data_IF_810069748966
#
_entry.id   IF_810069748966
#
_cell.length_a   1.000
_cell.length_b   1.000
_cell.length_c   1.000
_cell.angle_alpha   90.00
_cell.angle_beta   90.00
_cell.angle_gamma   90.00
#
_symmetry.space_group_name_H-M   'P 1'
#
loop_
_entity.id
_entity.type
_entity.pdbx_description
1 polymer ?
#
# COMPACT_ATOMS: atom_id res chain seq x y z
N UNK A 1 20.70 -1.26 -27.62
CA UNK A 1 19.26 -1.82 -27.96
C UNK A 1 18.34 -0.72 -28.59
N UNK A 2 17.87 -0.93 -29.91
CA UNK A 2 16.65 0.60 -30.40
C UNK A 2 15.57 0.83 -29.56
N UNK A 3 15.94 2.35 -29.89
CA UNK A 3 15.06 2.77 -28.39
C UNK A 3 13.46 2.92 -29.55
N UNK A 4 13.55 3.13 -30.46
CA UNK A 4 12.25 2.60 -31.50
C UNK A 4 11.19 1.16 -30.81
N UNK A 5 11.66 0.51 -31.08
CA UNK A 5 11.79 -1.09 -30.59
C UNK A 5 11.31 -1.02 -29.04
N UNK A 6 11.81 -0.43 -28.21
CA UNK A 6 11.39 -0.25 -27.03
C UNK A 6 10.24 0.55 -26.98
N UNK A 7 10.16 1.29 -27.53
CA UNK A 7 8.68 2.47 -27.53
C UNK A 7 7.35 1.73 -28.10
N UNK A 8 7.93 0.97 -29.19
CA UNK A 8 6.61 0.20 -29.43
C UNK A 8 6.25 -1.34 -28.79
N UNK A 9 7.58 -1.66 -28.30
CA UNK A 9 7.08 -2.89 -26.92
C UNK A 9 6.22 -2.35 -26.09
N UNK A 10 6.85 -1.12 -25.35
CA UNK A 10 5.69 -0.55 -24.26
C UNK A 10 4.37 -0.12 -24.35
N UNK A 11 3.95 0.54 -25.68
CA UNK A 11 2.49 0.38 -26.00
C UNK A 11 1.62 -0.75 -26.07
N UNK A 12 2.62 -1.70 -26.75
CA UNK A 12 2.05 -2.51 -26.71
C UNK A 12 1.24 -3.47 -25.88
N UNK A 13 2.18 -3.47 -24.47
CA UNK A 13 2.40 -4.65 -23.56
C UNK A 13 1.81 -3.65 -22.41
N UNK A 14 2.28 -2.59 -22.36
CA UNK A 14 1.63 -1.70 -20.89
C UNK A 14 0.66 -0.10 -21.84
N UNK A 15 1.05 0.35 -22.41
CA UNK A 15 -0.34 1.30 -22.76
C UNK A 15 -1.38 0.80 -23.42
N UNK A 16 -1.37 0.30 -24.32
CA UNK A 16 -2.83 -0.19 -25.32
C UNK A 16 -3.82 -0.65 -23.94
N UNK A 17 -3.21 -1.89 -23.21
CA UNK A 17 -3.89 -2.73 -22.38
C UNK A 17 -4.39 -1.90 -21.12
N UNK A 18 -3.54 -0.67 -21.21
CA UNK A 18 -3.87 -0.26 -19.64
C UNK A 18 -5.20 1.04 -20.08
N UNK A 19 -4.83 2.03 -20.93
CA UNK A 19 -5.87 2.83 -21.45
C UNK A 19 -7.35 2.29 -21.21
N UNK A 20 -7.35 1.44 -21.58
CA UNK A 20 -9.09 0.34 -21.83
C UNK A 20 -9.34 0.01 -20.09
N UNK A 21 -8.62 -0.50 -19.77
CA UNK A 21 -8.90 -0.54 -18.24
C UNK A 21 -9.01 0.59 -17.16
N UNK A 22 -8.12 1.67 -17.30
CA UNK A 22 -8.46 2.68 -16.76
C UNK A 22 -9.68 3.69 -16.85
N UNK A 23 -9.83 3.87 -18.60
CA UNK A 23 -11.02 3.82 -18.95
C UNK A 23 -12.18 3.35 -17.93
N UNK A 24 -12.26 1.99 -18.28
CA UNK A 24 -12.87 0.94 -16.92
C UNK A 24 -14.44 0.48 -18.18
N UNK A 25 -14.40 0.63 -19.41
CA UNK A 25 -15.41 0.06 -20.31
C UNK A 25 -14.74 -0.85 -21.50
N UNK A 26 -14.08 -1.75 -20.73
CA UNK A 26 -13.33 -2.63 -21.29
C UNK A 26 -13.42 -3.47 -23.02
N UNK A 27 -14.95 -3.59 -22.77
CA UNK A 27 -15.28 -4.23 -24.09
C UNK A 27 -15.64 -3.32 -24.95
N UNK A 28 -15.91 -1.98 -25.22
CA UNK A 28 -16.35 -0.93 -26.02
C UNK A 28 -15.35 0.53 -25.86
N UNK A 29 -14.21 -0.06 -25.36
CA UNK A 29 -12.93 1.56 -25.37
C UNK A 29 -13.11 1.14 -26.72
N UNK A 30 -12.81 2.40 -27.28
CA UNK A 30 -12.22 3.21 -28.71
C UNK A 30 -11.54 4.59 -28.08
N UNK A 31 -10.76 4.23 -28.14
CA UNK A 31 -9.38 5.63 -27.59
C UNK A 31 -9.24 6.46 -28.52
N UNK A 32 -10.52 7.35 -28.86
CA UNK A 32 -11.32 8.34 -29.08
C UNK A 32 -12.13 8.72 -28.29
N UNK A 33 -11.89 10.60 -28.16
CA UNK A 33 -12.62 11.42 -26.69
C UNK A 33 -13.55 11.79 -27.79
N UNK A 34 -15.10 11.47 -27.74
CA UNK A 34 -16.49 12.04 -27.76
C UNK A 34 -17.03 12.51 -27.00
N UNK A 35 -17.98 13.26 -27.71
CA UNK A 35 -18.66 14.01 -26.61
C UNK A 35 -19.77 13.06 -25.28
N UNK A 36 -20.57 12.02 -25.90
CA UNK A 36 -20.86 11.58 -25.02
C UNK A 36 -19.97 11.04 -23.71
N UNK A 37 -18.74 10.57 -23.51
CA UNK A 37 -17.80 9.85 -22.98
C UNK A 37 -17.68 11.66 -21.54
N UNK A 38 -18.50 12.33 -21.96
CA UNK A 38 -18.11 13.90 -21.36
C UNK A 38 -19.50 13.95 -20.36
N UNK A 39 -19.66 13.48 -19.12
CA UNK A 39 -20.65 14.08 -18.29
C UNK A 39 -20.62 15.40 -17.66
N UNK A 40 -19.51 16.00 -17.56
CA UNK A 40 -19.06 17.02 -16.64
C UNK A 40 -18.15 18.27 -17.34
N UNK A 41 -17.87 19.51 -16.99
CA UNK A 41 -16.92 20.34 -17.74
C UNK A 41 -15.18 19.72 -17.69
N UNK A 42 -14.86 19.97 -18.44
CA UNK A 42 -13.34 19.35 -18.69
C UNK A 42 -12.35 19.81 -17.43
N UNK A 43 -12.34 20.92 -16.75
CA UNK A 43 -11.73 21.56 -15.87
C UNK A 43 -11.91 21.23 -14.24
N UNK A 44 -13.05 20.47 -14.42
CA UNK A 44 -13.16 19.36 -13.00
C UNK A 44 -12.76 18.47 -12.82
N UNK A 45 -12.76 17.70 -13.96
CA UNK A 45 -12.55 16.53 -14.08
C UNK A 45 -11.17 15.84 -14.56
N UNK A 46 -10.60 17.01 -15.08
CA UNK A 46 -9.34 16.82 -15.12
C UNK A 46 -8.41 16.76 -14.06
N UNK A 47 -7.41 15.56 -14.23
CA UNK A 47 -6.40 15.38 -12.79
C UNK A 47 -5.39 16.12 -13.84
N UNK A 48 -4.67 16.81 -12.85
CA UNK A 48 -3.30 17.62 -12.57
C UNK A 48 -2.83 17.10 -11.63
N UNK A 49 -0.62 17.18 -12.26
CA UNK A 49 -0.05 16.67 -11.05
C UNK A 49 0.11 17.28 -9.57
N UNK A 50 -0.82 18.60 -9.93
CA UNK A 50 -0.87 18.85 -8.47
C UNK A 50 -2.08 18.31 -7.47
N UNK A 51 -3.44 18.33 -7.92
CA UNK A 51 -4.15 17.64 -7.26
C UNK A 51 -3.51 15.90 -6.98
N UNK A 52 -2.98 15.08 -8.09
CA UNK A 52 -2.10 14.14 -8.01
C UNK A 52 -1.35 13.78 -6.57
N UNK A 53 -0.15 15.41 -6.21
CA UNK A 53 0.57 15.14 -5.73
C UNK A 53 -0.23 15.95 -3.84
N UNK A 54 -1.56 16.67 -3.92
CA UNK A 54 -2.13 16.78 -2.82
C UNK A 54 -3.08 15.76 -2.59
N UNK A 55 -3.62 15.41 -3.53
CA UNK A 55 -4.19 13.86 -3.22
C UNK A 55 -3.24 12.48 -1.92
N UNK A 56 -2.01 12.65 -2.75
CA UNK A 56 -0.80 11.71 -2.60
C UNK A 56 -0.49 11.60 -0.86
N UNK A 57 -0.06 13.58 -0.76
CA UNK A 57 -0.24 13.99 0.57
C UNK A 57 -0.72 13.54 1.55
N UNK A 58 -2.11 14.07 1.21
CA UNK A 58 -3.28 14.00 2.28
C UNK A 58 -3.14 12.58 2.74
N UNK A 59 -3.20 11.36 1.61
CA UNK A 59 -3.50 9.98 1.95
C UNK A 59 -1.96 9.49 3.25
N UNK A 60 -1.18 9.93 2.82
CA UNK A 60 0.17 9.91 4.28
C UNK A 60 0.34 10.44 5.31
N UNK A 61 -0.84 11.38 5.24
CA UNK A 61 -1.31 11.97 6.85
C UNK A 61 -1.90 10.85 7.21
N UNK A 62 -2.29 9.99 6.26
CA UNK A 62 -3.48 8.63 7.09
C UNK A 62 -2.58 7.54 6.75
N UNK A 63 -1.93 7.30 6.32
CA UNK A 63 -0.88 6.06 6.34
C UNK A 63 0.25 6.13 5.66
N UNK A 64 1.29 6.74 6.85
CA UNK A 64 2.55 7.58 5.89
C UNK A 64 3.35 6.54 5.78
N UNK A 65 2.93 5.35 5.92
CA UNK A 65 4.42 4.29 6.16
C UNK A 65 3.97 3.35 4.37
N UNK A 66 2.94 3.68 3.21
CA UNK A 66 2.84 2.90 2.45
C UNK A 66 3.39 3.27 1.30
N UNK A 67 4.81 4.28 1.25
CA UNK A 67 5.83 3.84 0.64
C UNK A 67 7.16 3.64 1.05
N UNK A 68 7.06 3.47 2.63
CA UNK A 68 8.30 3.22 3.60
C UNK A 68 8.52 1.42 3.27
N UNK A 69 9.78 1.36 2.96
CA UNK A 69 10.58 0.04 2.36
C UNK A 69 12.03 -0.18 2.94
N UNK A 70 11.86 -1.37 3.71
CA UNK A 70 13.13 -1.82 4.48
C UNK A 70 13.40 -2.72 3.39
N UNK A 71 15.04 -1.81 2.95
CA UNK A 71 15.77 -2.28 1.99
C UNK A 71 17.11 -2.48 2.73
N UNK A 72 18.21 -3.33 1.83
CA UNK A 72 19.56 -4.33 2.36
C UNK A 72 20.48 -2.77 1.58
N UNK A 73 21.43 -2.11 3.00
CA UNK A 73 22.52 -1.63 2.84
C UNK A 73 23.52 -2.01 2.70
N UNK A 74 24.03 -1.73 1.89
CA UNK A 74 25.50 -2.39 1.53
C UNK A 74 26.88 -1.22 1.31
N UNK A 75 27.52 -0.70 2.36
CA UNK A 75 28.47 0.03 2.09
C UNK A 75 30.19 -0.53 2.50
N UNK A 76 30.79 -0.73 1.30
CA UNK A 76 32.51 -1.86 1.55
C UNK A 76 33.01 -1.00 2.09
N UNK A 77 33.29 0.53 1.97
CA UNK A 77 34.16 1.68 2.31
C UNK A 77 34.14 1.42 3.97
N UNK A 78 33.02 1.34 4.18
CA UNK A 78 32.87 1.76 6.21
C UNK A 78 32.39 0.48 6.46
N UNK A 79 32.44 -0.78 5.63
CA UNK A 79 32.87 -1.97 5.97
C UNK A 79 31.54 -3.05 6.31
N UNK A 80 30.46 -2.09 5.72
CA UNK A 80 29.01 -2.64 6.27
C UNK A 80 28.70 -3.76 5.01
N UNK A 81 28.53 -4.64 5.18
CA UNK A 81 28.17 -5.85 4.38
C UNK A 81 26.85 -6.22 4.44
N UNK A 82 26.13 -6.24 5.10
CA UNK A 82 24.58 -6.23 4.73
C UNK A 82 23.54 -5.64 5.94
N UNK A 83 23.24 -4.45 5.99
CA UNK A 83 22.09 -3.90 6.84
C UNK A 83 20.88 -3.74 6.55
N UNK A 84 20.11 -3.42 6.91
CA UNK A 84 18.11 -3.21 6.54
C UNK A 84 18.21 -1.23 7.31
N UNK A 85 17.51 -1.11 6.47
CA UNK A 85 17.53 0.92 6.74
C UNK A 85 16.07 1.10 5.91
N UNK A 86 15.34 1.75 6.65
CA UNK A 86 14.33 2.39 5.67
C UNK A 86 14.24 3.68 4.25
N UNK A 87 13.82 3.17 3.39
CA UNK A 87 13.95 4.11 2.42
C UNK A 87 12.19 4.16 1.57
N UNK A 88 11.92 5.43 1.93
CA UNK A 88 11.20 6.04 0.96
C UNK A 88 11.49 6.15 -0.55
N UNK A 89 10.07 5.56 -1.00
CA UNK A 89 10.55 5.31 -2.63
C UNK A 89 8.83 5.64 -3.26
N UNK A 90 8.66 6.68 -3.97
CA UNK A 90 7.49 7.12 -4.65
C UNK A 90 7.50 6.37 -5.93
N UNK A 91 6.15 6.08 -6.29
CA UNK A 91 5.68 5.39 -7.48
C UNK A 91 5.94 6.43 -8.52
N UNK A 92 6.32 6.09 -9.62
CA UNK A 92 5.72 7.07 -11.05
C UNK A 92 4.10 6.90 -11.06
N UNK A 93 3.56 8.31 -11.59
CA UNK A 93 2.07 8.39 -11.95
C UNK A 93 2.25 8.33 -13.41
N UNK A 94 1.54 7.85 -14.01
CA UNK A 94 1.31 7.69 -15.63
C UNK A 94 -0.06 8.68 -15.29
N UNK A 95 -0.07 9.34 -16.58
CA UNK A 95 -1.99 9.59 -16.87
C UNK A 95 -2.04 8.96 -18.39
N UNK A 96 -3.00 9.00 -18.46
CA UNK A 96 -3.88 8.27 -19.29
C UNK A 96 -4.56 8.85 -19.88
N UNK A 97 -4.25 8.86 -21.72
CA UNK A 97 -5.10 10.22 -22.79
C UNK A 97 -6.74 9.47 -22.45
N UNK A 98 -7.16 9.18 -21.46
CA UNK A 98 -8.96 8.67 -21.76
C UNK A 98 -9.34 9.74 -20.86
N UNK A 99 -10.40 9.60 -20.92
CA UNK A 99 -11.49 10.08 -19.35
C UNK A 99 -11.74 8.40 -18.80
N UNK A 100 -12.20 8.11 -17.65
CA UNK A 100 -11.93 6.64 -16.78
C UNK A 100 -12.40 7.26 -15.67
N UNK A 101 -12.84 6.23 -14.91
CA UNK A 101 -12.98 6.01 -13.36
C UNK A 101 -12.36 4.46 -12.89
N UNK A 102 -11.00 4.40 -13.42
CA UNK A 102 -10.09 3.24 -12.61
C UNK A 102 -8.58 3.85 -12.46
N UNK A 103 -8.26 3.49 -11.45
CA UNK A 103 -6.89 3.86 -10.75
C UNK A 103 -6.08 2.33 -10.93
N UNK A 104 -5.02 2.44 -11.99
CA UNK A 104 -4.11 0.46 -11.47
C UNK A 104 -2.55 0.70 -11.10
N UNK A 105 -2.49 -0.05 -10.58
CA UNK A 105 -1.65 -0.45 -9.67
C UNK A 105 -0.74 -1.08 -10.62
N UNK A 106 0.64 -0.92 -11.91
CA UNK A 106 0.80 -1.78 -12.53
C UNK A 106 1.90 -2.01 -12.42
N UNK A 107 2.74 -1.96 -11.18
CA UNK A 107 4.03 -2.35 -11.27
C UNK A 107 4.24 -2.16 -9.70
N UNK A 108 4.76 -2.73 -8.68
CA UNK A 108 5.28 -2.34 -7.33
C UNK A 108 6.60 -1.89 -7.42
N UNK A 109 7.84 -2.63 -7.98
CA UNK A 109 8.93 -2.43 -8.59
C UNK A 109 9.45 -2.52 -9.29
N UNK A 110 10.36 -1.89 -9.72
CA UNK A 110 11.29 -2.54 -11.15
C UNK A 110 12.12 -2.96 -11.08
N UNK A 111 12.23 -4.02 -12.23
CA UNK A 111 13.30 -5.12 -11.86
C UNK A 111 13.36 -6.25 -10.44
N UNK A 112 14.71 -5.95 -10.24
CA UNK A 112 15.00 -6.82 -8.38
C UNK A 112 14.92 -6.58 -7.35
N UNK A 113 15.51 -5.10 -7.70
CA UNK A 113 15.90 -4.23 -6.56
C UNK A 113 14.66 -3.54 -5.89
N UNK A 114 13.93 -3.94 -4.64
CA UNK A 114 13.30 -3.26 -3.67
C UNK A 114 12.94 -2.09 -3.57
N UNK A 115 14.14 -0.95 -3.57
CA UNK A 115 13.90 0.29 -3.22
C UNK A 115 13.79 1.10 -4.84
N UNK A 116 13.22 0.50 -5.69
CA UNK A 116 12.85 0.82 -6.94
C UNK A 116 11.41 1.56 -6.99
N UNK A 117 10.92 2.45 -7.99
CA UNK A 117 9.78 2.86 -8.11
C UNK A 117 9.14 1.98 -8.58
N UNK A 118 7.41 1.91 -8.39
CA UNK A 118 6.69 1.07 -8.45
C UNK A 118 6.03 2.50 -10.08
N UNK A 119 4.82 1.76 -10.25
CA UNK A 119 4.14 2.98 -11.75
C UNK A 119 2.42 2.60 -11.34
N UNK A 120 1.99 3.67 -11.05
CA UNK A 120 0.60 3.83 -10.80
C UNK A 120 -0.29 4.67 -12.15
N UNK A 121 -1.16 3.99 -12.73
CA UNK A 121 -1.95 4.55 -13.43
C UNK A 121 -3.24 5.56 -13.56
N UNK A 122 -3.37 6.72 -13.64
CA UNK A 122 -4.80 7.20 -14.08
C UNK A 122 -5.52 7.68 -14.89
N UNK A 123 -6.49 7.94 -15.40
CA UNK A 123 -7.02 8.44 -16.31
C UNK A 123 -6.95 9.63 -16.40
N UNK A 124 -6.30 11.01 -17.37
CA UNK A 124 -6.38 11.91 -17.36
C UNK A 124 -7.47 13.13 -17.27
N UNK A 125 -8.70 11.96 -17.26
CA UNK A 125 -10.14 12.61 -17.07
C UNK A 125 -10.90 11.49 -16.34
N UNK A 126 -10.99 12.24 -14.94
CA UNK A 126 -11.79 11.24 -14.03
C UNK A 126 -13.57 11.56 -13.53
N UNK A 127 -14.37 11.16 -13.74
CA UNK A 127 -15.45 11.60 -13.17
C UNK A 127 -15.72 11.15 -11.38
N UNK A 128 -14.74 9.76 -11.28
CA UNK A 128 -14.96 9.42 -10.14
C UNK A 128 -13.87 9.92 -9.15
N UNK A 129 -14.32 10.10 -8.17
CA UNK A 129 -12.95 11.31 -7.12
C UNK A 129 -11.54 10.37 -6.69
N UNK A 130 -11.20 11.38 -6.78
CA UNK A 130 -9.40 10.72 -7.29
C UNK A 130 -8.69 10.36 -5.67
N UNK A 131 -9.65 10.56 -4.52
CA UNK A 131 -8.50 10.21 -3.64
C UNK A 131 -9.37 8.31 -3.54
N UNK A 132 -10.78 8.38 -4.07
CA UNK A 132 -11.10 7.05 -4.16
C UNK A 132 -10.45 6.05 -4.79
N UNK A 133 -9.97 6.72 -6.13
CA UNK A 133 -9.07 5.83 -6.79
C UNK A 133 -7.81 5.64 -6.42
N UNK A 134 -7.19 6.67 -5.59
CA UNK A 134 -5.97 6.66 -4.84
C UNK A 134 -6.08 5.55 -3.73
N UNK A 135 -7.20 5.73 -3.20
CA UNK A 135 -7.37 4.66 -1.76
C UNK A 135 -6.94 3.45 -2.32
N UNK A 136 -7.68 2.47 -3.73
CA UNK A 136 -7.89 1.24 -4.07
C UNK A 136 -6.27 0.99 -4.88
N UNK A 137 -5.62 2.10 -4.70
CA UNK A 137 -4.29 1.77 -6.18
C UNK A 137 -3.20 1.60 -4.60
N UNK A 138 -3.19 2.33 -3.73
CA UNK A 138 -2.38 2.29 -2.57
C UNK A 138 -2.53 1.23 -1.91
N UNK A 139 -3.58 0.34 -1.69
CA UNK A 139 -4.26 -1.08 -1.35
C UNK A 139 -3.60 -1.74 -1.98
N UNK A 140 -3.97 -2.06 -3.27
CA UNK A 140 -2.96 -2.72 -4.11
C UNK A 140 -1.69 -3.19 -4.13
N UNK A 141 -1.33 -1.62 -4.09
CA UNK A 141 0.55 -1.60 -3.89
C UNK A 141 0.69 -2.16 -2.54
N UNK A 142 -0.09 -1.55 -1.38
CA UNK A 142 0.79 -2.60 0.40
C UNK A 142 0.40 -3.96 -0.40
N UNK A 143 -0.41 -4.82 -0.34
CA UNK A 143 -0.58 -5.86 -1.18
C UNK A 143 0.54 -6.89 -1.81
N UNK A 144 0.48 -6.09 -2.82
CA UNK A 144 1.52 -6.52 -3.80
C UNK A 144 3.65 -6.06 -3.22
N UNK A 145 3.00 -5.46 -2.64
CA UNK A 145 4.79 -4.93 -2.35
C UNK A 145 5.06 -6.06 -0.58
N UNK A 146 4.07 -6.29 -0.23
CA UNK A 146 4.32 -7.29 1.50
C UNK A 146 4.58 -8.68 0.27
N UNK A 147 3.34 -9.06 -0.73
CA UNK A 147 3.89 -10.31 -1.08
C UNK A 147 5.32 -10.43 -1.73
N UNK A 148 6.00 -9.68 -2.58
CA UNK A 148 6.92 -9.16 -3.23
C UNK A 148 8.04 -9.28 -2.34
N UNK A 149 7.99 -8.79 -0.61
CA UNK A 149 9.37 -8.76 0.06
C UNK A 149 9.02 -10.08 1.02
N UNK A 150 8.02 -10.84 0.75
CA UNK A 150 8.14 -11.91 1.73
C UNK A 150 8.43 -13.45 0.79
N UNK A 151 8.30 -13.01 -0.74
CA UNK A 151 8.70 -13.92 -1.56
C UNK A 151 7.43 -15.32 -1.56
N UNK A 152 8.40 -16.30 -0.94
CA UNK A 152 7.40 -17.57 -1.02
C UNK A 152 6.71 -18.06 0.17
N UNK A 153 7.45 -17.00 1.29
CA UNK A 153 6.47 -16.64 2.64
C UNK A 153 5.30 -16.10 2.34
N UNK A 154 5.01 -15.98 1.52
CA UNK A 154 3.91 -14.60 1.56
C UNK A 154 2.48 -15.26 1.71
N UNK A 155 2.52 -16.18 1.81
CA UNK A 155 0.89 -16.64 2.74
C UNK A 155 0.90 -18.04 4.05
N UNK A 156 2.95 -17.92 4.13
CA UNK A 156 3.21 -18.75 4.98
C UNK A 156 2.65 -18.26 6.62
N UNK A 157 1.86 -18.61 7.42
CA UNK A 157 1.55 -17.98 8.51
C UNK A 157 2.29 -18.36 9.50
N UNK A 158 3.14 -19.16 9.36
CA UNK A 158 4.64 -19.30 10.43
C UNK A 158 5.72 -17.64 10.13
N UNK A 159 5.56 -17.43 9.29
CA UNK A 159 6.35 -15.77 9.12
C UNK A 159 4.97 -15.02 8.70
N UNK A 160 4.60 -14.23 10.05
CA UNK A 160 3.59 -12.92 10.26
C UNK A 160 4.00 -11.90 9.57
N UNK A 161 2.96 -11.81 8.46
CA UNK A 161 3.13 -10.66 7.60
C UNK A 161 1.44 -9.92 7.17
N UNK A 162 2.05 -8.81 6.47
CA UNK A 162 0.36 -8.60 5.93
C UNK A 162 -0.87 -9.78 5.06
N UNK A 163 -0.21 -10.47 4.32
CA UNK A 163 -0.83 -11.03 2.86
C UNK A 163 -0.41 -12.45 3.80
N UNK A 164 0.40 -13.52 5.00
CA UNK A 164 -0.30 -14.64 5.38
C UNK A 164 -1.44 -14.50 6.50
N UNK A 165 -1.19 -13.47 7.39
CA UNK A 165 -2.35 -13.13 8.53
C UNK A 165 -4.03 -13.01 7.71
N UNK A 166 -3.59 -11.91 6.89
CA UNK A 166 -4.74 -11.69 6.44
C UNK A 166 -5.69 -12.58 5.35
N UNK A 167 -4.46 -13.81 4.82
CA UNK A 167 -5.07 -14.78 3.98
C UNK A 167 -5.56 -15.89 4.62
N UNK A 168 -5.09 -16.31 6.18
CA UNK A 168 -5.08 -17.38 6.98
C UNK A 168 -6.30 -16.55 7.69
N UNK A 169 -6.75 -15.11 8.09
CA UNK A 169 -8.22 -14.97 8.59
C UNK A 169 -9.21 -15.30 7.37
N UNK A 170 -8.43 -14.89 6.44
CA UNK A 170 -9.55 -15.13 4.94
C UNK A 170 -9.91 -16.95 4.83
N UNK A 171 -9.14 -17.53 5.31
CA UNK A 171 -9.36 -19.06 5.14
C UNK A 171 -10.15 -19.81 6.02
N UNK A 172 -9.86 -19.02 7.55
CA UNK A 172 -10.52 -19.93 8.54
C UNK A 172 -11.52 -19.05 9.29
N UNK A 173 -12.07 -18.27 8.78
CA UNK A 173 -13.15 -16.78 9.32
C UNK A 173 -14.59 -17.67 9.80
N UNK A 174 -14.65 -19.09 9.03
CA UNK A 174 -15.65 -19.58 9.65
C UNK A 174 -15.50 -20.17 10.57
N UNK A 175 -14.22 -20.45 11.61
CA UNK A 175 -13.71 -21.19 13.13
C UNK A 175 -13.51 -19.93 13.79
N UNK A 176 -13.45 -18.57 13.52
CA UNK A 176 -13.17 -17.61 14.28
C UNK A 176 -13.70 -17.33 15.28
N UNK A 177 -13.75 -17.38 16.68
CA UNK A 177 -14.48 -17.19 17.41
C UNK A 177 -14.82 -15.49 17.90
N UNK A 178 -13.81 -14.64 17.43
CA UNK A 178 -14.08 -13.10 17.06
C UNK A 178 -14.67 -12.66 16.59
N UNK A 179 -16.09 -13.39 15.46
CA UNK A 179 -16.79 -13.10 14.57
C UNK A 179 -18.12 -13.56 15.09
N UNK A 180 -19.18 -12.72 15.38
CA UNK A 180 -20.57 -13.06 15.01
C UNK A 180 -21.02 -13.37 14.01
N UNK A 181 -22.03 -14.29 13.93
CA UNK A 181 -22.21 -15.25 12.28
C UNK A 181 -22.95 -13.96 11.74
N UNK A 182 -23.41 -13.16 12.20
CA UNK A 182 -23.38 -11.76 11.59
C UNK A 182 -22.35 -11.45 10.60
N UNK A 183 -21.05 -11.14 11.45
CA UNK A 183 -20.15 -10.63 10.66
C UNK A 183 -19.58 -11.90 9.77
N UNK A 184 -19.51 -13.30 10.31
CA UNK A 184 -19.07 -13.98 8.78
C UNK A 184 -20.25 -14.30 8.21
N UNK A 185 -21.22 -14.00 7.71
CA UNK A 185 -22.20 -13.80 6.26
C UNK A 185 -22.58 -12.25 5.81
N UNK A 186 -21.41 -11.23 6.43
CA UNK A 186 -21.09 -9.97 5.43
C UNK A 186 -19.56 -10.23 5.21
N UNK A 187 -18.81 -11.23 5.72
CA UNK A 187 -17.56 -11.22 4.98
C UNK A 187 -17.50 -12.15 4.21
N UNK A 188 -17.81 -13.40 4.01
CA UNK A 188 -18.46 -14.48 2.09
C UNK A 188 -19.28 -13.03 2.04
N UNK A 189 -20.30 -12.40 1.94
CA UNK A 189 -20.22 -11.90 0.96
C UNK A 189 -19.16 -10.71 0.37
N UNK A 190 -18.28 -10.33 1.04
CA UNK A 190 -17.33 -9.17 0.87
C UNK A 190 -16.31 -10.07 0.04
N UNK A 191 -16.18 -11.27 0.17
CA UNK A 191 -15.09 -12.55 -0.62
C UNK A 191 -15.87 -12.53 -1.71
N UNK A 192 -17.32 -12.91 -1.69
CA UNK A 192 -17.44 -12.87 -3.54
C UNK A 192 -17.49 -11.69 -3.67
N UNK A 193 -17.74 -10.55 -3.35
CA UNK A 193 -17.68 -8.94 -3.88
C UNK A 193 -15.99 -9.27 -4.24
N UNK A 194 -15.14 -9.62 -3.80
CA UNK A 194 -13.72 -9.66 -4.40
C UNK A 194 -13.24 -10.73 -5.04
N UNK A 195 -14.43 -11.43 -5.59
CA UNK A 195 -14.07 -12.75 -6.48
C UNK A 195 -13.70 -13.82 -6.17
N UNK A 196 -13.14 -13.85 -4.69
CA UNK A 196 -12.44 -14.60 -4.17
C UNK A 196 -10.92 -14.47 -4.25
N UNK A 197 -10.56 -12.96 -4.53
CA UNK A 197 -9.02 -12.47 -4.70
C UNK A 197 -8.57 -12.07 -3.19
N UNK A 198 -7.67 -12.52 -2.54
CA UNK A 198 -7.42 -11.43 -1.48
C UNK A 198 -7.07 -10.55 -1.38
N UNK A 199 -6.34 -10.35 -2.45
CA UNK A 199 -6.46 -8.84 -2.65
C UNK A 199 -7.44 -8.05 -2.59
N UNK A 200 -8.18 -7.89 -3.56
CA UNK A 200 -9.26 -7.09 -3.81
C UNK A 200 -10.17 -7.21 -2.39
N UNK A 201 -10.48 -8.04 -2.09
CA UNK A 201 -11.02 -8.48 -0.71
C UNK A 201 -10.45 -7.63 0.62
N UNK A 202 -8.79 -7.14 0.53
CA UNK A 202 -7.98 -6.29 1.25
C UNK A 202 -8.26 -5.08 0.83
N UNK A 203 -8.14 -4.60 -0.46
CA UNK A 203 -8.06 -3.71 -0.75
C UNK A 203 -9.64 -3.15 -0.56
N UNK A 204 -10.99 -3.59 -0.20
CA UNK A 204 -12.53 -3.10 0.63
C UNK A 204 -12.09 -2.84 1.42
N UNK A 205 -10.97 -3.75 2.42
CA UNK A 205 -11.05 -3.23 3.96
C UNK A 205 -9.99 -2.28 4.17
N UNK A 206 -9.28 -1.57 3.44
CA UNK A 206 -8.11 -0.73 3.29
C UNK A 206 -9.32 0.90 2.67
N UNK A 207 -9.92 0.47 2.15
CA UNK A 207 -10.70 1.55 1.78
C UNK A 207 -11.37 2.19 2.75
N UNK A 208 -12.18 1.27 3.91
CA UNK A 208 -12.54 1.36 4.68
C UNK A 208 -11.52 1.81 6.12
N UNK A 209 -11.16 1.44 6.53
CA UNK A 209 -9.49 1.93 7.23
C UNK A 209 -9.15 2.98 6.88
N UNK A 210 -9.12 4.04 5.37
CA UNK A 210 -8.50 5.19 5.33
C UNK A 210 -10.06 6.35 5.36
N UNK A 211 -11.11 5.15 5.25
CA UNK A 211 -12.16 6.41 4.92
C UNK A 211 -12.90 6.69 5.75
N UNK A 212 -13.02 5.85 7.21
CA UNK A 212 -13.67 5.56 8.24
C UNK A 212 -13.11 5.69 9.43
N UNK A 213 -12.16 4.23 9.76
CA UNK A 213 -11.34 3.60 10.59
C UNK A 213 -10.53 5.46 11.26
N UNK A 214 -9.54 5.93 10.16
CA UNK A 214 -9.25 6.56 10.43
C UNK A 214 -9.64 8.24 11.00
N UNK A 215 -10.92 8.15 11.02
CA UNK A 215 -11.76 9.23 11.65
C UNK A 215 -12.47 8.81 12.91
N UNK A 216 -12.23 7.29 13.25
CA UNK A 216 -12.42 6.91 14.64
C UNK A 216 -14.65 6.31 13.97
N UNK A 217 -14.67 6.49 13.11
CA UNK A 217 -15.85 5.44 12.29
C UNK A 217 -15.45 3.76 12.04
N UNK A 218 -16.29 3.18 13.28
CA UNK A 218 -15.98 1.46 13.03
C UNK A 218 -16.69 1.12 11.92
N UNK A 219 -16.34 0.35 11.28
CA UNK A 219 -16.43 -0.14 9.93
C UNK A 219 -15.65 -1.79 10.48
N UNK A 220 -14.60 -1.74 10.63
CA UNK A 220 -14.26 -3.09 10.54
C UNK A 220 -14.30 -4.25 11.66
N UNK A 221 -14.33 -5.47 11.14
CA UNK A 221 -13.94 -6.44 12.21
C UNK A 221 -12.72 -6.22 12.93
N UNK A 222 -12.63 -7.25 14.19
CA UNK A 222 -11.28 -6.77 14.89
C UNK A 222 -10.59 -7.35 14.24
N UNK A 223 -10.42 -8.61 13.69
CA UNK A 223 -9.09 -9.13 13.74
C UNK A 223 -8.71 -8.35 12.35
N UNK A 224 -9.25 -7.86 11.68
CA UNK A 224 -8.88 -6.69 10.27
C UNK A 224 -8.33 -5.57 10.64
N UNK A 225 -8.51 -5.09 11.67
CA UNK A 225 -8.32 -3.61 12.64
C UNK A 225 -7.27 -4.04 13.20
N UNK A 226 -6.83 -5.25 13.84
CA UNK A 226 -5.31 -5.29 14.59
C UNK A 226 -4.31 -5.40 13.54
N UNK A 227 -4.52 -6.11 12.48
CA UNK A 227 -4.03 -6.48 11.03
C UNK A 227 -3.86 -5.40 10.43
N UNK A 228 -4.60 -4.50 10.27
CA UNK A 228 -4.57 -2.88 9.54
C UNK A 228 -3.54 -1.93 10.71
N UNK A 229 -3.53 -1.85 11.63
CA UNK A 229 -3.25 -1.18 12.90
C UNK A 229 -1.43 -2.14 12.27
N UNK A 230 -1.16 -3.00 13.06
CA UNK A 230 0.28 -2.83 12.70
C UNK A 230 1.00 -3.61 11.15
N UNK A 231 0.38 -3.24 10.10
CA UNK A 231 0.87 -3.06 8.87
C UNK A 231 0.87 -2.24 7.86
N UNK A 232 -0.43 -1.39 8.63
CA UNK A 232 -0.95 -0.05 7.67
C UNK A 232 -0.82 0.59 9.04
N UNK A 233 0.06 1.48 9.54
CA UNK A 233 0.00 2.32 10.82
C UNK A 233 -0.42 3.09 10.64
N UNK A 234 -1.24 3.92 11.26
CA UNK A 234 -2.22 5.51 11.38
C UNK A 234 -0.92 6.20 11.36
N UNK A 235 -0.65 7.42 11.08
CA UNK A 235 0.19 9.03 11.02
C UNK A 235 0.13 9.06 12.88
N UNK A 236 1.13 8.99 13.61
CA UNK A 236 1.25 9.98 15.06
C UNK A 236 -0.23 10.62 15.65
N UNK A 237 -0.61 11.69 14.79
CA UNK A 237 -1.39 12.15 14.86
C UNK A 237 -2.95 11.38 15.19
N UNK A 238 -3.31 10.54 14.38
CA UNK A 238 -4.40 10.21 14.00
C UNK A 238 -4.20 8.47 15.45
N UNK A 239 -3.30 7.65 15.39
CA UNK A 239 -2.98 7.30 16.63
C UNK A 239 -3.13 7.73 18.40
N UNK A 240 -3.08 8.63 18.13
CA UNK A 240 -2.94 9.77 19.16
C UNK A 240 -4.25 10.29 19.71
N UNK A 241 -4.97 10.40 18.83
CA UNK A 241 -6.65 10.46 18.80
C UNK A 241 -8.05 9.36 18.74
N UNK A 242 -7.13 7.99 18.38
CA UNK A 242 -7.64 7.07 18.02
C UNK A 242 -7.57 6.17 19.05
N UNK A 243 -5.99 6.26 20.04
CA UNK A 243 -6.07 5.50 21.08
C UNK A 243 -6.85 5.84 22.51
N UNK A 244 -7.28 7.06 22.75
CA UNK A 244 -8.22 6.75 24.04
C UNK A 244 -9.78 6.09 23.86
N UNK A 245 -10.04 5.70 22.34
CA UNK A 245 -11.40 4.96 22.04
C UNK A 245 -11.02 3.03 22.64
N UNK A 246 -11.43 2.93 23.55
CA UNK A 246 -11.78 1.11 23.67
C UNK A 246 -11.17 0.70 22.66
N UNK A 247 -11.97 0.58 21.33
CA UNK A 247 -12.22 -0.29 20.50
C UNK A 247 -10.77 -0.54 19.73
N UNK A 248 -10.26 0.05 20.21
CA UNK A 248 -8.39 0.29 19.16
C UNK A 248 -7.93 0.01 19.99
N UNK A 249 -8.05 0.26 21.73
CA UNK A 249 -7.04 -0.11 22.66
C UNK A 249 -5.84 -1.53 22.15
N UNK A 250 -6.91 -2.98 21.78
CA UNK A 250 -5.65 -3.92 21.78
C UNK A 250 -4.61 -3.80 20.50
N UNK A 251 -5.28 -3.01 19.04
CA UNK A 251 -4.85 -2.50 17.76
C UNK A 251 -3.49 -2.06 17.96
N UNK A 252 -3.80 -1.09 19.39
CA UNK A 252 -2.72 -0.10 19.13
C UNK A 252 -1.61 -0.85 19.95
N UNK A 253 -2.24 -1.69 21.22
CA UNK A 253 -1.46 -2.27 21.74
C UNK A 253 -0.47 -3.43 21.23
N UNK A 254 -0.59 -4.12 19.94
CA UNK A 254 -0.17 -4.79 19.52
C UNK A 254 0.99 -4.48 18.83
N UNK A 255 0.57 -2.76 17.99
CA UNK A 255 1.15 -2.24 17.08
C UNK A 255 2.32 -1.86 18.30
N UNK A 256 2.11 -0.85 18.97
CA UNK A 256 3.55 -0.78 19.95
C UNK A 256 4.07 -1.82 20.67
N UNK A 257 3.88 -3.39 20.62
CA UNK A 257 4.64 -4.42 20.86
C UNK A 257 5.65 -4.62 19.69
N UNK A 258 4.85 -4.55 18.54
CA UNK A 258 5.74 -4.66 17.66
C UNK A 258 6.98 -3.82 16.86
N UNK A 259 6.26 -2.52 17.21
CA UNK A 259 7.30 -1.36 17.19
C UNK A 259 8.41 -1.48 18.32
N UNK A 260 8.41 -1.93 19.32
CA UNK A 260 9.36 -1.84 20.73
C UNK A 260 10.30 -2.94 20.20
N UNK A 261 9.41 -3.96 19.89
CA UNK A 261 10.72 -5.45 19.33
C UNK A 261 11.27 -4.22 18.29
N UNK A 262 10.72 -4.05 17.14
CA UNK A 262 11.57 -3.36 16.04
C UNK A 262 13.15 -2.70 16.64
N UNK A 263 12.45 -1.82 17.67
CA UNK A 263 13.35 -0.24 17.97
C UNK A 263 14.47 -1.15 18.32
N UNK A 264 14.49 -2.19 19.33
CA UNK A 264 15.03 -3.27 20.51
C UNK A 264 16.35 -3.89 19.25
N UNK A 265 15.80 -4.96 18.08
CA UNK A 265 16.59 -5.21 16.73
C UNK A 265 17.65 -4.13 16.49
N UNK A 266 17.13 -3.22 16.20
CA UNK A 266 17.95 -2.42 15.52
C UNK A 266 18.87 -1.64 16.54
N UNK A 267 18.51 -1.67 17.50
CA UNK A 267 19.77 -0.96 18.81
C UNK A 267 20.30 -1.99 18.87
N UNK A 268 20.18 -3.51 19.29
CA UNK A 268 21.13 -3.94 18.99
C UNK A 268 21.98 -4.52 17.97
N UNK A 269 21.49 -4.39 16.90
CA UNK A 269 22.02 -4.37 15.69
C UNK A 269 23.29 -3.34 15.60
N UNK A 270 23.28 -2.07 15.98
CA UNK A 270 23.60 -0.99 15.82
C UNK A 270 24.89 -1.46 17.18
N UNK A 271 24.45 -1.45 18.13
CA UNK A 271 25.67 -1.78 19.56
C UNK A 271 26.50 -3.37 18.79
N UNK A 272 26.16 -4.03 17.95
CA UNK A 272 26.58 -5.22 16.90
C UNK A 272 28.49 -4.16 16.28
N UNK A 273 27.17 -3.40 15.31
CA UNK A 273 28.47 -2.55 14.34
C UNK A 273 29.39 -1.81 15.56
N UNK A 274 28.96 -1.27 16.18
CA UNK A 274 30.06 -0.29 17.21
C UNK A 274 31.19 -1.41 18.01
N UNK A 275 30.56 -2.55 18.08
CA UNK A 275 31.46 -3.70 19.17
C UNK A 275 32.21 -3.68 17.71
N UNK A 276 32.26 -4.20 16.39
CA UNK A 276 33.06 -4.59 15.20
C UNK A 276 34.17 -3.24 14.91
N UNK A 277 34.06 -2.31 15.61
CA UNK A 277 34.40 -1.17 15.25
C UNK A 277 33.75 -0.42 14.01
N UNK A 278 32.72 -0.69 13.73
CA UNK A 278 31.83 -0.41 12.64
C UNK A 278 31.37 1.43 12.73
N UNK A 279 31.77 2.07 12.03
CA UNK A 279 30.80 3.56 12.33
C UNK A 279 29.26 3.32 12.11
N UNK A 280 28.69 3.63 12.93
CA UNK A 280 27.50 3.72 12.65
C UNK A 280 26.74 4.98 11.57
N UNK A 281 26.20 4.84 10.62
CA UNK A 281 26.20 5.73 9.37
C UNK A 281 24.97 6.30 9.37
N UNK A 282 24.56 7.48 9.47
CA UNK A 282 23.62 8.23 9.01
C UNK A 282 22.21 7.57 8.64
N UNK A 283 22.40 7.14 7.56
CA UNK A 283 21.20 6.18 7.23
C UNK A 283 20.15 4.92 8.13
N UNK A 284 21.17 4.09 8.84
CA UNK A 284 20.90 3.58 9.80
C UNK A 284 20.41 4.44 11.27
N UNK A 285 21.37 5.09 11.65
CA UNK A 285 20.65 6.35 12.43
C UNK A 285 19.21 6.91 12.01
N UNK A 286 18.84 7.30 10.93
CA UNK A 286 17.52 7.92 10.51
C UNK A 286 16.82 6.59 10.38
N UNK A 287 17.11 5.48 10.17
CA UNK A 287 16.36 4.04 10.41
C UNK A 287 15.76 3.83 11.85
N UNK A 288 16.22 4.26 12.83
CA UNK A 288 16.36 4.14 14.06
C UNK A 288 15.41 4.96 14.58
N UNK A 289 15.64 6.53 14.27
CA UNK A 289 14.97 7.18 14.50
C UNK A 289 13.48 7.31 14.18
N UNK A 290 13.24 6.94 12.55
CA UNK A 290 12.14 6.70 11.62
C UNK A 290 11.11 5.79 12.99
N UNK A 291 11.71 4.49 13.81
CA UNK A 291 11.01 3.65 14.38
C UNK A 291 10.80 4.12 15.67
N UNK A 292 11.55 5.16 15.93
CA UNK A 292 11.43 5.85 17.52
C UNK A 292 10.01 7.01 17.18
N UNK A 293 10.00 8.02 16.39
CA UNK A 293 9.10 8.53 16.17
C UNK A 293 7.54 8.10 15.34
N UNK A 294 7.46 7.49 14.42
CA UNK A 294 6.57 6.69 13.60
C UNK A 294 6.51 5.59 14.52
#
# INVERSE_FOLDING_TARGET
>A
VNPIRKVEYEIQNMFRYNNRTTNGQISVFVPVLHRDMLASDFDRIHVTPEKINATINKLLEIDYSVFDHEVIYSNEEKKITKEYIIKRVYPDIILMPTVGCNGIMWQEITGKKRDTSGRFLFPIFTFTNLTTLMVKVFGRFRWEMCRTIEGTAWNDIKHKSLTSEYSDYLQFYRKNKDLSEEKKEKLKNQIQKGRNNSREIFVIDYEQWINYEAKGAIRLNKPVREMLATYCPFAKAIRERLGMQPLFEEAMARYNREKLKKIREVESRHRLLEKDRIEVVPELLNTLNYYKEY
#
